data_IF_540687838505
#
_entry.id   IF_540687838505
#
_cell.length_a   1.000
_cell.length_b   1.000
_cell.length_c   1.000
_cell.angle_alpha   90.00
_cell.angle_beta   90.00
_cell.angle_gamma   90.00
#
_symmetry.space_group_name_H-M   'P 1'
#
loop_
_entity.id
_entity.type
_entity.pdbx_description
1 polymer ?
#
# COMPACT_ATOMS: atom_id res chain seq x y z
N UNK A 1 10.06 -12.96 7.33
CA UNK A 1 9.92 -12.60 8.53
C UNK A 1 9.65 -10.83 8.62
N UNK A 2 8.65 -10.29 8.88
CA UNK A 2 7.91 -9.20 9.28
C UNK A 2 9.18 -8.66 10.10
N UNK A 3 10.34 -7.16 9.26
CA UNK A 3 11.40 -6.34 9.50
C UNK A 3 10.75 -5.70 10.55
N UNK A 4 11.07 -5.33 11.48
CA UNK A 4 11.13 -4.28 12.48
C UNK A 4 10.47 -2.91 12.37
N UNK A 5 11.21 -2.74 11.18
CA UNK A 5 10.79 -1.19 10.16
C UNK A 5 9.45 -1.21 10.02
N UNK A 6 8.85 -1.84 9.53
CA UNK A 6 7.70 -2.73 8.74
C UNK A 6 6.63 -2.33 9.91
N UNK A 7 7.26 -2.95 10.83
CA UNK A 7 5.97 -2.92 12.52
C UNK A 7 6.17 -1.25 13.00
N UNK A 8 7.49 -0.60 12.75
CA UNK A 8 6.89 0.66 13.40
C UNK A 8 6.60 1.41 12.30
N UNK A 9 6.05 1.04 10.88
CA UNK A 9 5.23 2.19 9.82
C UNK A 9 4.09 1.41 10.13
N UNK A 10 3.86 0.43 10.45
CA UNK A 10 2.25 0.03 10.22
C UNK A 10 1.28 0.68 10.72
N UNK A 11 1.01 1.99 11.37
CA UNK A 11 0.24 2.82 11.34
C UNK A 11 0.69 4.43 10.66
N UNK A 12 1.28 4.02 9.41
CA UNK A 12 1.35 5.13 8.83
C UNK A 12 0.64 4.58 7.53
N UNK A 13 0.11 5.95 6.87
CA UNK A 13 -0.38 5.80 5.45
C UNK A 13 0.19 6.51 5.11
N UNK A 14 0.49 6.94 3.52
CA UNK A 14 1.22 7.28 2.21
C UNK A 14 -0.27 7.99 1.25
N UNK A 15 -0.16 9.20 1.13
CA UNK A 15 -1.26 9.34 0.19
C UNK A 15 -0.62 10.82 -0.75
N UNK A 16 -0.95 9.95 -1.85
CA UNK A 16 -0.25 10.46 -3.10
C UNK A 16 -1.66 11.01 -4.24
N UNK A 17 -0.47 12.29 -4.69
CA UNK A 17 -1.70 13.43 -5.89
C UNK A 17 -2.62 14.15 -4.81
N UNK A 18 -2.30 14.15 -3.40
CA UNK A 18 -3.03 15.89 -3.31
C UNK A 18 -1.93 17.05 -3.21
N UNK A 19 -3.24 18.00 -4.23
CA UNK A 19 -2.65 19.53 -4.70
C UNK A 19 -1.76 19.92 -3.36
N UNK A 20 -1.06 20.86 -3.36
CA UNK A 20 0.14 21.09 -2.30
C UNK A 20 -0.43 22.52 -1.55
N UNK A 21 -1.36 23.34 -2.42
CA UNK A 21 -2.05 24.77 -2.31
C UNK A 21 -3.55 24.23 -1.56
N UNK A 22 -4.23 23.28 -1.74
CA UNK A 22 -5.45 23.44 -0.60
C UNK A 22 -5.15 22.77 0.56
N UNK A 23 -4.17 22.09 1.17
CA UNK A 23 -4.40 22.06 2.99
C UNK A 23 -4.00 22.90 3.48
N UNK A 24 -4.06 24.47 3.10
CA UNK A 24 -4.36 25.34 4.37
C UNK A 24 -2.91 25.41 4.98
N UNK A 25 -2.94 26.14 6.18
CA UNK A 25 -2.17 25.94 7.16
C UNK A 25 -2.06 24.67 8.00
N UNK A 26 -2.99 23.87 8.19
CA UNK A 26 -2.69 22.68 8.76
C UNK A 26 -3.64 21.74 7.98
N UNK A 27 -2.33 20.63 7.44
CA UNK A 27 -2.63 19.23 6.95
C UNK A 27 -3.07 18.24 8.38
N UNK A 28 -3.38 18.48 9.57
CA UNK A 28 -3.88 17.47 9.73
C UNK A 28 -5.55 17.51 10.22
N UNK A 29 -5.55 18.71 10.13
CA UNK A 29 -6.98 19.35 10.05
C UNK A 29 -7.99 19.00 8.14
N UNK A 30 -7.26 19.56 7.50
CA UNK A 30 -7.44 18.89 6.31
C UNK A 30 -7.69 17.58 5.98
N UNK A 31 -6.52 16.28 6.11
CA UNK A 31 -6.76 15.10 6.22
C UNK A 31 -8.04 14.42 6.50
N UNK A 32 -8.36 15.47 8.08
CA UNK A 32 -9.50 14.99 8.94
C UNK A 32 -11.01 14.89 8.43
N UNK A 33 -10.63 16.34 7.39
CA UNK A 33 -12.21 16.37 6.95
C UNK A 33 -12.29 15.76 5.88
N UNK A 34 -10.87 16.10 4.97
CA UNK A 34 -11.25 15.16 3.28
C UNK A 34 -11.28 14.00 3.05
N UNK A 35 -10.58 12.93 4.07
CA UNK A 35 -10.47 11.49 4.00
C UNK A 35 -11.67 10.84 4.21
N UNK A 36 -12.74 11.34 5.08
CA UNK A 36 -14.11 10.59 5.07
C UNK A 36 -14.89 11.12 3.93
N UNK A 37 -14.85 12.24 3.46
CA UNK A 37 -15.23 12.73 1.65
C UNK A 37 -14.73 11.70 1.29
N UNK A 38 -14.02 11.66 1.37
CA UNK A 38 -12.53 11.07 -0.19
C UNK A 38 -12.97 9.58 -0.18
N UNK A 39 -13.04 8.78 0.61
CA UNK A 39 -13.57 7.66 0.66
C UNK A 39 -14.33 6.55 1.10
N UNK A 40 -15.92 7.70 1.56
CA UNK A 40 -17.24 7.54 1.46
C UNK A 40 -16.99 6.80 3.18
N UNK A 41 -16.31 6.97 4.34
CA UNK A 41 -15.81 6.04 5.29
C UNK A 41 -16.48 6.61 6.21
N UNK A 42 -16.97 6.95 7.58
CA UNK A 42 -17.61 7.40 8.60
C UNK A 42 -16.50 6.34 9.96
N UNK A 43 -16.05 7.82 10.19
CA UNK A 43 -14.93 7.21 11.66
C UNK A 43 -15.58 7.51 13.09
N UNK A 44 -15.60 6.75 13.45
CA UNK A 44 -16.16 6.58 14.99
C UNK A 44 -14.96 6.41 16.24
N UNK A 45 -13.93 7.13 17.05
CA UNK A 45 -14.08 8.36 16.78
C UNK A 45 -13.43 9.27 15.63
N UNK A 46 -13.23 10.57 15.63
CA UNK A 46 -13.12 11.32 14.40
C UNK A 46 -11.42 10.72 14.03
N UNK A 47 -10.95 10.67 12.78
CA UNK A 47 -9.19 10.82 12.88
C UNK A 47 -8.45 11.33 13.49
N UNK A 48 -7.95 10.79 13.86
CA UNK A 48 -6.50 11.03 14.82
C UNK A 48 -5.10 10.67 14.08
N UNK A 49 -4.56 11.37 14.36
CA UNK A 49 -2.88 11.66 13.63
C UNK A 49 -1.98 12.19 14.79
N UNK A 50 -1.14 11.12 15.16
CA UNK A 50 0.26 11.29 15.90
C UNK A 50 0.85 12.47 14.91
N UNK A 51 1.38 12.24 13.94
CA UNK A 51 1.90 13.39 12.92
C UNK A 51 1.45 12.64 11.39
N UNK A 52 1.60 14.36 10.87
CA UNK A 52 1.45 14.07 9.23
C UNK A 52 2.66 15.43 8.73
N UNK A 53 3.25 14.94 7.85
CA UNK A 53 4.34 15.47 7.14
C UNK A 53 3.98 15.31 5.40
N UNK A 54 4.76 16.11 4.87
CA UNK A 54 4.76 16.21 3.42
C UNK A 54 6.26 16.06 2.78
N UNK A 55 6.36 14.66 1.86
CA UNK A 55 7.19 14.55 1.97
C UNK A 55 8.33 15.51 0.77
N UNK A 56 9.66 15.73 1.11
CA UNK A 56 10.36 16.64 0.07
C UNK A 56 10.61 18.08 0.17
N UNK A 57 11.16 19.07 -0.95
CA UNK A 57 10.54 20.26 -0.78
C UNK A 57 9.53 20.61 -1.16
N UNK A 58 8.66 21.99 -0.76
CA UNK A 58 7.64 22.80 -1.31
C UNK A 58 8.03 22.87 -3.19
N UNK A 59 6.72 22.19 -3.32
CA UNK A 59 6.73 23.06 -4.83
C UNK A 59 5.82 23.95 -4.97
N UNK A 60 5.93 24.72 -5.88
CA UNK A 60 5.45 25.84 -6.36
C UNK A 60 4.06 25.80 -7.69
N UNK A 61 4.33 24.36 -8.11
CA UNK A 61 3.49 24.34 -9.27
C UNK A 61 2.64 22.74 -8.65
N UNK A 62 1.63 22.28 -9.42
CA UNK A 62 0.74 20.98 -9.64
C UNK A 62 1.06 20.91 -10.91
N UNK A 63 2.20 21.13 -11.71
CA UNK A 63 2.62 20.89 -12.91
C UNK A 63 3.21 19.53 -12.99
N UNK A 64 3.97 19.58 -11.68
CA UNK A 64 4.59 18.05 -11.43
C UNK A 64 3.91 17.36 -10.53
N UNK A 65 4.12 16.26 -10.69
CA UNK A 65 3.40 15.43 -9.33
C UNK A 65 3.64 15.74 -8.19
N UNK A 66 2.47 16.08 -7.45
CA UNK A 66 2.49 16.29 -6.55
C UNK A 66 3.21 15.75 -5.10
N UNK A 67 4.16 16.34 -3.88
CA UNK A 67 5.01 15.64 -3.38
C UNK A 67 3.71 14.60 -2.13
N UNK A 68 4.22 13.74 -1.44
CA UNK A 68 3.10 12.74 -0.88
C UNK A 68 3.29 13.18 0.56
N UNK A 69 2.21 12.87 0.95
CA UNK A 69 2.03 13.25 2.37
C UNK A 69 2.11 11.97 2.57
N UNK A 70 2.94 11.65 4.38
CA UNK A 70 2.70 10.74 5.55
C UNK A 70 1.87 10.83 6.45
N UNK A 71 1.28 10.36 6.88
CA UNK A 71 0.64 10.69 8.70
C UNK A 71 0.68 9.23 9.04
N UNK A 72 1.24 9.23 10.13
CA UNK A 72 1.21 8.04 11.69
C UNK A 72 -0.51 8.48 12.09
N UNK A 73 -1.27 7.43 11.95
CA UNK A 73 -2.27 7.67 12.62
C UNK A 73 -2.64 7.40 14.05
N UNK A 74 -3.13 7.51 14.83
CA UNK A 74 -3.37 7.59 16.41
C UNK A 74 -3.68 5.52 16.53
N UNK A 75 -4.87 5.70 15.81
CA UNK A 75 -5.59 3.91 16.00
C UNK A 75 -5.61 2.96 14.75
N UNK A 76 -4.76 1.57 14.72
CA UNK A 76 -4.35 1.00 13.88
C UNK A 76 -5.54 0.39 12.87
N UNK A 77 -6.81 0.19 14.14
CA UNK A 77 -7.97 -0.03 12.92
C UNK A 77 -8.42 0.94 12.09
N UNK A 78 -8.51 2.07 11.84
CA UNK A 78 -8.95 3.10 11.05
C UNK A 78 -7.40 3.05 10.44
N UNK A 79 -6.70 3.01 10.33
CA UNK A 79 -5.13 3.09 8.93
C UNK A 79 -5.62 1.59 8.55
N UNK A 80 -6.26 0.52 8.51
CA UNK A 80 -6.69 -1.08 8.17
C UNK A 80 -7.97 -0.35 7.66
N UNK A 81 -9.19 0.67 7.84
CA UNK A 81 -9.86 0.90 7.28
C UNK A 81 -9.62 1.66 6.00
N UNK A 82 -8.50 2.42 6.46
CA UNK A 82 -8.00 3.74 4.52
C UNK A 82 -7.38 2.55 4.02
N UNK A 83 -6.61 1.65 4.10
CA UNK A 83 -5.48 0.83 3.14
C UNK A 83 -6.75 0.09 2.74
N UNK A 84 -7.69 -0.84 3.33
CA UNK A 84 -8.85 -1.37 2.80
C UNK A 84 -9.54 -0.79 1.58
N UNK A 85 -10.27 0.08 2.30
CA UNK A 85 -10.79 1.04 1.33
C UNK A 85 -10.22 1.40 -0.19
N UNK A 86 -9.18 1.67 0.10
CA UNK A 86 -8.10 1.84 -0.91
C UNK A 86 -7.59 0.81 -2.33
N UNK A 87 -7.15 -0.35 -1.16
CA UNK A 87 -7.53 -1.23 -1.89
C UNK A 87 -8.47 -2.08 -2.67
N UNK A 88 -10.07 -1.74 -2.29
CA UNK A 88 -11.05 -1.97 -2.94
C UNK A 88 -11.77 -1.61 -3.89
N UNK A 89 -11.24 -0.11 -3.94
CA UNK A 89 -11.56 0.96 -5.13
C UNK A 89 -10.06 1.88 -5.58
N UNK A 90 -9.03 1.51 -5.60
CA UNK A 90 -7.86 1.45 -6.59
C UNK A 90 -7.69 2.94 -6.23
N UNK A 91 -7.96 3.82 -6.73
CA UNK A 91 -8.00 5.18 -6.93
C UNK A 91 -9.53 6.06 -6.58
N UNK A 92 -9.02 6.94 -5.83
CA UNK A 92 -9.68 8.03 -5.59
C UNK A 92 -9.91 9.15 -6.59
N UNK A 93 -10.94 10.29 -6.81
CA UNK A 93 -10.84 11.58 -7.14
C UNK A 93 -11.61 12.47 -6.42
N UNK A 94 -10.43 13.16 -6.71
CA UNK A 94 -10.88 15.24 -6.00
C UNK A 94 -10.57 15.80 -7.19
N UNK A 95 -11.40 16.81 -7.74
CA UNK A 95 -11.64 18.11 -8.30
C UNK A 95 -10.65 17.32 -9.82
N UNK A 96 -10.99 16.42 -10.04
CA UNK A 96 -9.95 16.12 -11.40
C UNK A 96 -9.05 15.60 -11.27
N UNK A 97 -8.61 15.12 -10.05
CA UNK A 97 -7.07 14.32 -9.53
C UNK A 97 -7.37 13.55 -8.90
N UNK A 98 -5.86 12.22 -9.22
CA UNK A 98 -6.11 11.19 -9.34
C UNK A 98 -5.31 10.84 -7.97
N UNK A 99 -6.22 10.55 -6.65
CA UNK A 99 -5.69 10.51 -5.21
C UNK A 99 -5.44 8.73 -5.02
N UNK A 100 -4.18 8.75 -4.41
CA UNK A 100 -3.85 7.23 -3.99
C UNK A 100 -3.36 6.99 -2.45
N UNK A 101 -4.03 5.96 -1.96
CA UNK A 101 -3.72 5.61 -0.28
C UNK A 101 -3.25 4.69 -0.46
N UNK A 102 -1.51 4.39 -0.05
CA UNK A 102 -1.01 3.00 0.56
C UNK A 102 -0.85 2.87 1.95
N UNK A 103 0.03 1.69 1.86
CA UNK A 103 0.87 0.95 3.07
C UNK A 103 2.38 1.94 2.96
N UNK A 104 3.10 2.38 4.25
CA UNK A 104 4.40 2.84 4.08
C UNK A 104 5.12 1.84 4.59
N UNK A 105 5.63 1.26 3.66
CA UNK A 105 6.52 -0.01 3.67
C UNK A 105 7.94 0.54 3.89
N UNK A 106 8.96 -0.52 4.49
CA UNK A 106 10.38 -0.64 4.51
C UNK A 106 10.86 -0.57 2.92
N UNK A 107 12.10 -0.03 2.51
CA UNK A 107 12.93 -0.52 1.12
C UNK A 107 12.83 -1.57 0.77
N UNK A 108 13.17 -2.86 2.16
CA UNK A 108 13.47 -3.89 1.67
C UNK A 108 12.05 -4.53 1.24
N UNK A 109 10.83 -4.38 2.05
CA UNK A 109 9.64 -4.64 1.53
C UNK A 109 8.95 -4.35 0.43
N UNK A 110 9.10 -3.12 0.41
CA UNK A 110 9.03 -2.22 -1.19
C UNK A 110 9.22 -3.06 -2.46
N UNK A 111 10.73 -3.11 -2.25
CA UNK A 111 11.60 -3.73 -3.10
C UNK A 111 10.82 -5.66 -3.27
N UNK A 112 10.77 -6.11 -2.14
CA UNK A 112 10.23 -7.76 -2.50
C UNK A 112 9.02 -7.43 -3.20
N UNK A 113 8.01 -6.12 -2.32
CA UNK A 113 6.72 -6.07 -3.55
C UNK A 113 6.81 -5.93 -4.77
N UNK A 114 7.69 -5.25 -5.37
CA UNK A 114 7.58 -4.73 -6.68
C UNK A 114 8.58 -5.85 -7.16
N UNK A 115 9.61 -6.92 -6.55
CA UNK A 115 9.60 -7.76 -7.56
C UNK A 115 8.59 -9.06 -7.74
N UNK A 116 7.94 -9.51 -6.61
CA UNK A 116 6.66 -9.95 -6.89
C UNK A 116 5.51 -9.58 -8.18
N UNK A 117 5.77 -8.17 -7.79
CA UNK A 117 4.40 -7.42 -8.79
C UNK A 117 5.43 -7.74 -10.43
N UNK A 118 6.58 -7.58 -10.68
CA UNK A 118 7.48 -7.94 -11.76
C UNK A 118 6.69 -9.66 -12.56
N UNK A 119 6.55 -10.37 -11.37
CA UNK A 119 6.17 -11.40 -12.03
C UNK A 119 4.35 -11.73 -12.58
N UNK A 120 3.99 -10.43 -12.45
CA UNK A 120 2.59 -10.93 -12.50
C UNK A 120 2.23 -11.34 -14.08
N UNK A 121 2.89 -10.47 -15.26
CA UNK A 121 2.10 -10.87 -16.56
C UNK A 121 2.59 -12.25 -16.63
N UNK A 122 3.56 -13.45 -16.36
CA UNK A 122 3.47 -14.55 -15.96
C UNK A 122 2.70 -15.08 -15.46
N UNK A 123 1.94 -14.54 -14.44
CA UNK A 123 0.96 -15.17 -13.56
C UNK A 123 -0.24 -15.67 -14.44
N UNK A 124 -0.55 -14.22 -14.61
CA UNK A 124 -1.53 -13.87 -15.90
C UNK A 124 -1.63 -14.62 -17.13
N UNK A 125 -0.49 -15.31 -17.90
CA UNK A 125 -0.36 -16.05 -19.18
C UNK A 125 -0.31 -17.64 -18.76
N UNK A 126 -0.25 -17.51 -17.23
CA UNK A 126 -0.95 -19.28 -16.43
C UNK A 126 -2.43 -18.94 -16.25
N UNK A 127 -3.02 -18.08 -16.39
CA UNK A 127 -4.48 -18.15 -16.00
C UNK A 127 -4.62 -18.51 -14.23
N UNK A 128 -3.83 -18.04 -13.51
CA UNK A 128 -3.93 -18.63 -12.39
C UNK A 128 -4.52 -17.23 -11.38
N UNK A 129 -5.40 -17.84 -10.53
CA UNK A 129 -5.44 -16.47 -9.43
C UNK A 129 -4.50 -16.31 -8.37
N UNK A 130 -4.37 -15.06 -8.17
CA UNK A 130 -3.34 -14.55 -6.88
C UNK A 130 -3.52 -13.38 -6.75
N UNK A 131 -2.76 -13.12 -5.44
CA UNK A 131 -3.05 -12.14 -4.73
C UNK A 131 -1.80 -11.46 -3.77
N UNK A 132 -1.01 -10.35 -3.75
CA UNK A 132 0.11 -9.51 -2.95
C UNK A 132 -0.45 -8.90 -1.21
N UNK A 133 -0.37 -9.80 -0.11
CA UNK A 133 -0.48 -9.55 0.81
C UNK A 133 0.15 -8.92 1.48
N UNK A 134 0.29 -8.46 2.83
CA UNK A 134 0.63 -7.69 3.58
C UNK A 134 1.35 -8.77 4.54
N UNK A 135 3.10 -8.33 4.82
CA UNK A 135 3.84 -7.21 4.13
C UNK A 135 4.10 -7.07 2.79
N UNK A 136 4.58 -8.45 2.26
CA UNK A 136 5.39 -8.91 1.04
C UNK A 136 5.10 -10.60 1.09
N UNK A 137 4.04 -11.02 1.01
CA UNK A 137 3.50 -12.40 0.70
C UNK A 137 2.19 -12.18 -0.98
N UNK A 138 3.22 -13.26 -1.74
CA UNK A 138 2.31 -14.11 -2.78
C UNK A 138 1.29 -15.27 -2.71
N UNK A 139 0.28 -15.03 -2.47
CA UNK A 139 -1.09 -16.36 -2.52
C UNK A 139 -0.96 -16.03 -4.20
N UNK A 140 -0.97 -17.76 -4.47
CA UNK A 140 -1.43 -18.21 -5.74
C UNK A 140 -1.79 -19.43 -5.67
N UNK A 141 -3.48 -19.28 -6.49
CA UNK A 141 -4.30 -20.27 -6.28
C UNK A 141 -4.58 -20.89 -7.75
N UNK A 142 -4.43 -22.57 -7.88
CA UNK A 142 -4.65 -23.10 -9.29
C UNK A 142 -5.22 -24.34 -8.82
N UNK A 143 -6.32 -24.55 -9.53
CA UNK A 143 -7.45 -25.78 -9.45
C UNK A 143 -7.61 -26.29 -7.61
N UNK A 144 -8.20 -24.93 -7.24
CA UNK A 144 -8.54 -25.25 -5.39
C UNK A 144 -7.50 -24.94 -4.33
N UNK A 145 -6.04 -25.37 -5.03
CA UNK A 145 -4.90 -25.65 -4.23
C UNK A 145 -4.40 -24.05 -4.32
N UNK A 146 -4.28 -23.91 -3.05
CA UNK A 146 -2.99 -22.43 -2.57
C UNK A 146 -1.87 -22.42 -1.89
N UNK A 147 -0.84 -21.65 -2.71
CA UNK A 147 0.62 -21.91 -2.19
C UNK A 147 0.71 -20.26 -2.07
N UNK A 148 1.82 -20.25 -0.85
CA UNK A 148 1.96 -18.99 -0.41
C UNK A 148 3.52 -18.80 -0.66
N UNK A 149 4.39 -17.85 -1.37
CA UNK A 149 5.62 -17.17 -1.75
C UNK A 149 5.85 -16.03 -0.79
N UNK A 150 7.12 -16.09 -0.17
CA UNK A 150 7.41 -15.25 0.70
C UNK A 150 8.27 -14.47 0.14
N UNK A 151 9.08 -15.16 -0.86
CA UNK A 151 10.68 -14.81 -1.76
C UNK A 151 9.92 -14.92 -3.07
N UNK A 152 10.31 -14.04 -3.88
CA UNK A 152 9.92 -13.21 -5.25
C UNK A 152 10.98 -14.56 -6.09
N UNK A 153 11.77 -14.69 -5.54
CA UNK A 153 13.05 -16.18 -5.97
C UNK A 153 12.00 -17.55 -6.31
N UNK A 154 11.67 -17.65 -5.10
CA UNK A 154 10.77 -19.33 -5.05
C UNK A 154 9.70 -19.19 -5.83
N UNK A 155 8.82 -18.23 -5.65
CA UNK A 155 8.15 -18.16 -6.92
C UNK A 155 8.71 -18.03 -8.69
N UNK A 156 9.71 -17.43 -8.43
CA UNK A 156 9.87 -17.47 -9.56
C UNK A 156 10.92 -18.83 -10.18
N UNK A 157 11.17 -19.69 -9.93
CA UNK A 157 11.90 -20.75 -9.75
C UNK A 157 10.50 -21.87 -9.57
N UNK A 158 9.76 -21.35 -9.18
CA UNK A 158 8.57 -22.48 -9.10
C UNK A 158 7.43 -22.27 -10.83
N UNK A 159 7.59 -20.91 -11.18
CA UNK A 159 6.78 -20.49 -12.66
C UNK A 159 7.67 -21.34 -13.93
N UNK A 160 8.90 -21.76 -13.26
CA UNK A 160 9.82 -22.09 -14.47
C UNK A 160 9.68 -23.31 -14.72
N UNK A 161 8.93 -24.69 -13.48
CA UNK A 161 9.08 -25.68 -13.39
C UNK A 161 10.36 -26.63 -12.81
N UNK A 162 10.66 -25.52 -12.59
CA UNK A 162 11.75 -25.82 -11.53
C UNK A 162 11.33 -26.65 -9.95
N UNK A 163 11.55 -27.79 -10.32
CA UNK A 163 11.14 -28.15 -8.36
C UNK A 163 11.98 -27.78 -7.47
N UNK A 164 10.72 -26.60 -6.55
CA UNK A 164 11.50 -25.74 -6.01
C UNK A 164 12.23 -26.66 -4.90
N UNK A 165 12.98 -26.35 -4.22
CA UNK A 165 13.84 -27.10 -3.28
C UNK A 165 12.75 -27.42 -2.20
N UNK A 166 12.87 -28.43 -1.37
CA UNK A 166 11.88 -29.01 -0.43
C UNK A 166 12.38 -28.01 0.94
N UNK A 167 11.25 -26.97 0.99
CA UNK A 167 11.43 -26.02 2.32
C UNK A 167 11.69 -26.88 3.57
N UNK A 168 12.54 -26.52 3.96
CA UNK A 168 13.21 -26.71 5.48
C UNK A 168 12.26 -27.11 6.58
N UNK A 169 11.65 -27.26 6.16
CA UNK A 169 9.82 -26.78 7.38
C UNK A 169 8.73 -27.56 7.35
N UNK A 170 9.16 -29.19 7.44
CA UNK A 170 8.13 -29.91 7.57
C UNK A 170 8.68 -30.83 9.00
#
# INVERSE_FOLDING_TARGET
MINLEDRKRRDNVRFLGFPETTEGADIHSYLRETLPKLTGLTFEPPLEFQWVHRLGPKRRDNANRPSPIIACLLRHVQTRQLLQAARSHGAFWMDGLEIRLTADFSKETSECRRAFLALRPRLHQMEVKYGLFEPARMLITKNEVSKDFYDPEDLRVFLEGSNPRPSPWI
#
